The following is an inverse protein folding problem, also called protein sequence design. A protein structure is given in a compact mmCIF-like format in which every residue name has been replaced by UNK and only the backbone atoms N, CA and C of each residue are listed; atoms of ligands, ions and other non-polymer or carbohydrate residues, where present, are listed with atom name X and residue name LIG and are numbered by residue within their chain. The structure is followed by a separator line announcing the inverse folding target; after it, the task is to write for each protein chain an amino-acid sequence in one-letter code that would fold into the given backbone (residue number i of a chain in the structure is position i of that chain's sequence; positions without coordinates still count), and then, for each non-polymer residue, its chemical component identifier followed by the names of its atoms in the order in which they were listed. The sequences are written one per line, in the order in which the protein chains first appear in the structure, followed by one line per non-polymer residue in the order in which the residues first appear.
data_IF_632220630069
#
_entry.id   IF_632220630069
#
_cell.length_a   1.000
_cell.length_b   1.000
_cell.length_c   1.000
_cell.angle_alpha   90.00
_cell.angle_beta   90.00
_cell.angle_gamma   90.00
#
_symmetry.space_group_name_H-M   'P 1'
#
loop_
_entity.id
_entity.type
_entity.pdbx_description
1 polymer ?
#
# COMPACT_ATOMS: atom_id res chain seq x y z
N UNK A 1 11.55 3.75 -4.31
CA UNK A 1 12.82 3.53 -4.75
C UNK A 1 13.54 4.64 -5.11
N UNK A 2 14.69 4.77 -4.50
CA UNK A 2 15.63 5.89 -5.25
C UNK A 2 15.98 5.59 -6.86
N UNK A 3 15.87 6.38 -7.78
CA UNK A 3 16.64 6.12 -9.23
C UNK A 3 17.97 6.22 -9.19
N UNK A 4 19.05 6.36 -8.00
CA UNK A 4 19.95 6.06 -8.02
C UNK A 4 20.18 4.54 -7.57
N UNK A 5 19.71 4.06 -6.33
CA UNK A 5 19.61 2.73 -5.77
C UNK A 5 19.32 1.75 -6.91
N UNK A 6 18.28 2.60 -8.17
CA UNK A 6 18.48 1.26 -9.16
C UNK A 6 19.17 1.78 -10.13
N UNK A 7 20.13 2.18 -10.41
CA UNK A 7 21.39 2.52 -11.24
C UNK A 7 22.21 1.44 -10.85
N UNK A 8 22.44 1.73 -9.50
CA UNK A 8 23.36 0.77 -8.72
C UNK A 8 22.80 -0.25 -9.05
N UNK A 9 21.79 -0.79 -8.63
CA UNK A 9 21.15 -2.43 -8.47
C UNK A 9 21.27 -2.84 -9.88
N UNK A 10 21.15 -2.03 -11.31
CA UNK A 10 21.28 -2.61 -12.39
C UNK A 10 22.86 -2.40 -12.60
N UNK A 11 23.79 -1.49 -12.22
CA UNK A 11 25.23 -2.11 -12.75
C UNK A 11 25.52 -3.33 -11.60
N UNK A 12 25.23 -3.61 -10.53
CA UNK A 12 25.51 -4.77 -10.21
C UNK A 12 25.56 -5.90 -10.47
N UNK A 13 23.70 -6.14 -10.42
CA UNK A 13 22.95 -7.47 -11.09
C UNK A 13 23.85 -8.05 -12.60
N UNK A 14 23.93 -6.74 -13.24
CA UNK A 14 24.80 -6.50 -14.92
C UNK A 14 26.10 -7.73 -14.82
N UNK A 15 26.82 -7.55 -13.49
CA UNK A 15 28.28 -8.52 -13.12
C UNK A 15 27.54 -9.52 -13.40
N UNK A 16 26.64 -10.12 -12.90
CA UNK A 16 26.13 -11.70 -12.80
C UNK A 16 25.21 -12.05 -13.88
N UNK A 17 24.94 -11.73 -14.72
CA UNK A 17 24.14 -11.78 -15.92
C UNK A 17 22.40 -12.12 -14.39
N UNK A 18 21.71 -11.30 -13.53
CA UNK A 18 20.66 -11.22 -13.04
C UNK A 18 19.49 -10.44 -13.34
N UNK A 19 18.85 -11.07 -13.96
CA UNK A 19 17.58 -10.02 -14.38
C UNK A 19 16.69 -9.52 -13.02
N UNK A 20 16.26 -8.25 -13.40
CA UNK A 20 15.36 -7.31 -12.24
C UNK A 20 14.44 -7.41 -12.78
N UNK A 21 13.43 -8.06 -12.18
CA UNK A 21 11.58 -7.68 -12.48
C UNK A 21 11.06 -6.95 -10.83
N UNK A 22 10.25 -5.52 -11.44
CA UNK A 22 10.03 -4.88 -10.63
C UNK A 22 8.49 -5.12 -10.43
N UNK A 23 8.25 -4.76 -8.98
CA UNK A 23 6.71 -4.75 -8.71
C UNK A 23 6.13 -3.25 -8.97
N UNK A 24 5.60 -2.60 -9.95
CA UNK A 24 5.19 -1.81 -10.63
C UNK A 24 4.02 -0.98 -9.93
N UNK A 25 3.25 -2.07 -8.98
CA UNK A 25 1.55 -1.46 -8.64
C UNK A 25 1.95 0.03 -8.29
N UNK A 26 2.73 0.37 -7.51
CA UNK A 26 2.68 2.53 -7.65
C UNK A 26 4.23 2.51 -8.14
N UNK A 27 4.12 2.48 -9.35
CA UNK A 27 5.67 3.27 -9.91
C UNK A 27 4.99 4.54 -10.02
N UNK A 28 4.10 5.53 -10.07
CA UNK A 28 3.76 6.53 -10.30
C UNK A 28 3.93 7.21 -9.36
N UNK A 29 3.50 6.58 -8.09
CA UNK A 29 3.65 7.70 -6.86
C UNK A 29 5.10 7.21 -6.60
N UNK A 30 5.79 6.20 -6.84
CA UNK A 30 7.10 6.53 -6.64
C UNK A 30 7.84 7.20 -7.57
N UNK A 31 7.41 7.49 -8.83
CA UNK A 31 8.31 8.02 -9.83
C UNK A 31 8.22 9.66 -9.00
N UNK A 32 6.77 10.48 -8.64
CA UNK A 32 6.74 11.58 -8.34
C UNK A 32 7.57 11.82 -6.99
N UNK A 33 7.90 10.52 -5.81
CA UNK A 33 8.49 11.15 -4.78
C UNK A 33 9.90 11.18 -5.23
N UNK A 34 10.13 10.22 -6.28
CA UNK A 34 11.76 10.71 -7.08
C UNK A 34 11.96 12.46 -7.38
N UNK A 35 10.99 12.76 -8.49
CA UNK A 35 10.47 14.23 -8.84
C UNK A 35 11.13 15.11 -7.63
N UNK A 36 10.20 14.94 -6.77
CA UNK A 36 10.30 15.66 -5.43
C UNK A 36 10.87 15.91 -4.32
N UNK A 37 12.15 14.47 -4.39
CA UNK A 37 12.95 14.57 -3.61
C UNK A 37 14.96 14.05 -3.90
N UNK A 38 14.73 14.09 -4.98
CA UNK A 38 15.73 13.37 -5.70
C UNK A 38 16.42 15.11 -6.41
N UNK A 39 17.90 15.01 -6.27
CA UNK A 39 18.46 16.18 -6.97
C UNK A 39 18.44 15.68 -8.54
N UNK A 40 18.62 16.86 -9.45
CA UNK A 40 18.59 16.29 -11.02
C UNK A 40 17.27 16.34 -11.30
N UNK A 41 16.37 15.88 -10.89
CA UNK A 41 14.80 15.20 -11.40
C UNK A 41 13.70 15.82 -11.50
N UNK A 42 13.48 16.91 -10.66
CA UNK A 42 12.32 18.22 -10.31
C UNK A 42 12.13 18.69 -11.36
N UNK A 43 12.39 18.69 -12.75
CA UNK A 43 11.73 18.86 -13.74
C UNK A 43 11.32 18.01 -15.03
N UNK A 44 11.23 17.43 -13.83
CA UNK A 44 11.02 15.74 -15.60
C UNK A 44 9.55 16.14 -15.07
N UNK A 45 9.29 15.35 -15.69
CA UNK A 45 7.51 14.30 -15.73
C UNK A 45 7.80 13.11 -14.79
N UNK A 46 6.91 12.75 -14.50
CA UNK A 46 6.69 11.31 -14.20
C UNK A 46 6.39 10.54 -15.04
N UNK A 47 5.64 10.88 -16.01
CA UNK A 47 5.96 9.98 -17.22
C UNK A 47 7.22 9.52 -17.38
N UNK A 48 7.82 10.60 -17.88
CA UNK A 48 9.32 10.74 -18.06
C UNK A 48 10.04 9.87 -17.08
N UNK A 49 10.24 9.42 -15.94
CA UNK A 49 10.72 9.21 -14.22
C UNK A 49 10.22 7.76 -14.95
N UNK A 50 9.12 7.82 -14.95
CA UNK A 50 8.65 5.85 -14.85
C UNK A 50 9.55 4.89 -16.08
N UNK A 51 9.04 5.89 -17.45
CA UNK A 51 9.98 5.42 -18.25
C UNK A 51 11.25 4.85 -17.87
N UNK A 52 12.34 5.78 -17.46
CA UNK A 52 13.28 5.57 -17.10
C UNK A 52 13.65 4.46 -15.89
N UNK A 53 12.91 4.79 -15.03
CA UNK A 53 12.70 3.30 -13.65
C UNK A 53 12.56 1.55 -14.79
N UNK A 54 11.86 2.12 -15.98
CA UNK A 54 11.58 0.72 -16.32
C UNK A 54 12.70 0.33 -17.27
N UNK A 55 13.55 1.13 -17.81
CA UNK A 55 14.71 0.96 -18.58
C UNK A 55 16.19 0.44 -17.50
N UNK A 56 16.20 0.43 -16.31
CA UNK A 56 16.98 -0.59 -15.78
C UNK A 56 16.44 -1.54 -14.86
N UNK A 57 15.25 -2.90 -15.84
CA UNK A 57 14.67 -3.34 -15.35
C UNK A 57 14.19 -4.41 -16.46
N UNK A 58 13.95 -5.78 -16.52
CA UNK A 58 14.24 -6.84 -17.54
C UNK A 58 12.75 -7.22 -17.64
N UNK A 59 11.78 -6.81 -16.31
CA UNK A 59 10.14 -6.75 -16.59
C UNK A 59 9.50 -6.34 -15.65
N UNK A 60 8.19 -6.61 -15.55
CA UNK A 60 7.31 -5.39 -14.38
C UNK A 60 5.95 -6.52 -13.93
N UNK A 61 5.72 -6.92 -13.40
CA UNK A 61 3.91 -6.82 -12.74
C UNK A 61 3.18 -5.47 -12.36
N UNK A 62 2.15 -5.55 -12.94
CA UNK A 62 1.42 -4.66 -12.51
C UNK A 62 0.13 -4.49 -12.34
N UNK A 63 -0.18 -4.23 -11.03
CA UNK A 63 -1.82 -4.48 -10.35
C UNK A 63 -2.66 -2.72 -10.96
N UNK A 64 -3.23 -3.09 -11.31
CA UNK A 64 -4.29 -2.31 -12.25
C UNK A 64 -4.93 -1.72 -11.51
N UNK A 65 -5.29 -2.00 -10.02
CA UNK A 65 -6.66 -1.75 -9.28
C UNK A 65 -5.87 -0.64 -7.69
N UNK A 66 -4.70 -0.07 -8.69
CA UNK A 66 -4.04 1.18 -8.36
C UNK A 66 -3.90 2.33 -8.83
N UNK A 67 -2.54 1.83 -9.29
CA UNK A 67 -2.02 3.02 -9.81
C UNK A 67 -2.89 3.40 -11.31
N UNK A 68 -3.12 2.01 -11.99
CA UNK A 68 -4.08 2.43 -13.35
C UNK A 68 -5.93 2.32 -12.84
N UNK A 69 -5.90 3.34 -11.66
CA UNK A 69 -7.68 3.68 -11.58
C UNK A 69 -8.72 2.73 -11.69
N UNK A 70 -8.11 0.95 -12.03
CA UNK A 70 -9.45 0.56 -12.37
C UNK A 70 -9.68 -0.20 -10.61
N UNK A 71 -10.73 -1.50 -11.22
CA UNK A 71 -11.48 -2.16 -10.12
C UNK A 71 -10.90 -3.36 -10.24
N UNK A 72 -9.98 -3.89 -11.18
CA UNK A 72 -9.57 -5.27 -11.59
C UNK A 72 -8.46 -5.14 -12.87
N UNK A 73 -7.83 -6.25 -12.67
CA UNK A 73 -6.57 -6.51 -13.61
C UNK A 73 -5.48 -6.17 -13.30
N UNK A 74 -4.14 -6.38 -14.37
CA UNK A 74 -3.27 -5.89 -13.93
C UNK A 74 -2.30 -6.54 -15.81
N UNK A 75 -0.98 -6.46 -15.18
CA UNK A 75 -0.32 -7.22 -16.47
C UNK A 75 0.71 -7.77 -16.15
N UNK A 76 1.64 -8.29 -17.13
CA UNK A 76 2.85 -8.80 -16.66
C UNK A 76 3.99 -8.49 -17.91
N UNK A 77 4.83 -7.77 -17.95
CA UNK A 77 5.79 -7.07 -18.95
C UNK A 77 6.96 -7.70 -18.79
N UNK A 78 7.30 -8.16 -19.91
CA UNK A 78 8.59 -8.76 -20.27
C UNK A 78 8.97 -8.53 -21.41
N UNK A 79 11.06 -7.89 -21.32
CA UNK A 79 11.31 -7.95 -22.48
C UNK A 79 12.38 -9.32 -22.66
N UNK A 80 11.92 -10.09 -22.69
CA UNK A 80 12.12 -11.79 -22.90
C UNK A 80 11.06 -12.52 -23.61
N UNK A 81 11.48 -12.85 -25.05
CA UNK A 81 10.34 -13.41 -25.67
C UNK A 81 10.19 -14.67 -25.16
N UNK A 82 11.38 -15.49 -24.72
CA UNK A 82 10.88 -16.97 -24.72
C UNK A 82 9.58 -17.16 -23.18
N UNK A 83 10.60 -16.43 -21.84
CA UNK A 83 9.79 -16.30 -20.59
C UNK A 83 8.05 -15.10 -20.94
N UNK A 84 7.98 -14.78 -21.78
CA UNK A 84 6.50 -14.31 -22.33
C UNK A 84 5.63 -14.86 -22.93
N UNK A 85 6.36 -16.09 -24.05
CA UNK A 85 5.55 -17.19 -24.51
C UNK A 85 4.89 -17.84 -23.09
N UNK A 86 6.02 -18.44 -22.48
CA UNK A 86 5.84 -19.20 -21.06
C UNK A 86 4.57 -18.84 -20.47
N UNK A 87 5.06 -17.48 -20.06
CA UNK A 87 3.86 -16.69 -19.17
C UNK A 87 2.30 -16.96 -19.94
N UNK A 88 2.40 -16.16 -20.95
CA UNK A 88 1.74 -16.41 -21.93
C UNK A 88 0.71 -17.91 -22.17
N UNK A 89 1.45 -19.07 -22.13
CA UNK A 89 0.84 -20.07 -22.15
C UNK A 89 0.10 -20.98 -20.45
N UNK A 90 0.48 -20.22 -19.68
CA UNK A 90 0.01 -20.00 -17.75
C UNK A 90 -1.07 -19.40 -18.22
N UNK A 91 -1.07 -18.24 -19.06
CA UNK A 91 -2.49 -17.10 -18.87
C UNK A 91 -3.72 -18.33 -19.44
N UNK A 92 -3.54 -18.71 -20.66
CA UNK A 92 -4.48 -19.45 -21.05
C UNK A 92 -5.11 -20.76 -20.23
N UNK A 93 -3.87 -21.25 -19.58
CA UNK A 93 -4.22 -22.64 -17.93
C UNK A 93 -5.31 -22.00 -17.15
N UNK A 94 -4.73 -20.08 -16.28
CA UNK A 94 -5.67 -20.12 -14.94
C UNK A 94 -6.41 -19.28 -15.50
N UNK A 95 -6.00 -18.19 -16.37
CA UNK A 95 -7.29 -17.16 -16.73
C UNK A 95 -7.97 -17.14 -17.43
N UNK A 96 -7.31 -17.48 -18.69
CA UNK A 96 -8.06 -17.00 -20.00
C UNK A 96 -7.04 -17.04 -21.06
N UNK A 97 -7.96 -16.32 -22.05
CA UNK A 97 -6.92 -16.28 -23.52
C UNK A 97 -5.91 -14.87 -22.91
N UNK A 98 -4.74 -15.35 -23.46
CA UNK A 98 -3.87 -14.35 -23.85
C UNK A 98 -3.61 -12.77 -24.18
N UNK A 99 -4.93 -13.00 -24.97
CA UNK A 99 -5.46 -11.45 -25.77
C UNK A 99 -6.15 -10.46 -24.70
N UNK A 100 -6.93 -11.17 -23.49
CA UNK A 100 -7.70 -10.38 -22.75
C UNK A 100 -7.37 -10.55 -21.50
N UNK A 101 -6.68 -11.80 -21.24
CA UNK A 101 -6.22 -12.31 -19.14
C UNK A 101 -7.55 -12.69 -18.85
N UNK A 102 -9.19 -13.20 -19.02
CA UNK A 102 -9.63 -13.08 -18.44
C UNK A 102 -10.89 -11.45 -17.89
N UNK A 103 -10.50 -10.85 -18.29
CA UNK A 103 -10.84 -9.31 -18.22
C UNK A 103 -11.80 -9.28 -19.13
N UNK A 104 -13.18 -8.54 -18.71
CA UNK A 104 -14.03 -7.65 -19.99
C UNK A 104 -13.49 -6.65 -20.68
N UNK A 105 -13.91 -6.37 -22.17
CA UNK A 105 -13.42 -5.08 -22.68
C UNK A 105 -13.53 -3.85 -22.28
N UNK A 106 -14.64 -3.86 -21.09
CA UNK A 106 -14.66 -2.26 -20.74
C UNK A 106 -13.41 -2.31 -19.62
N UNK A 107 -13.07 -3.37 -19.00
CA UNK A 107 -11.80 -3.30 -17.52
C UNK A 107 -10.90 -3.09 -18.47
N UNK A 108 -10.46 -3.48 -19.79
CA UNK A 108 -9.46 -3.43 -20.35
C UNK A 108 -9.02 -1.71 -21.13
N UNK A 109 -10.02 -1.32 -21.79
CA UNK A 109 -10.11 -0.31 -21.89
C UNK A 109 -10.15 1.12 -21.11
N UNK A 110 -10.62 0.49 -19.79
CA UNK A 110 -10.34 1.69 -18.51
C UNK A 110 -9.16 1.53 -18.01
N UNK A 111 -8.38 0.34 -18.38
CA UNK A 111 -6.94 0.34 -17.48
C UNK A 111 -5.98 1.19 -18.42
N UNK A 112 -6.24 1.00 -19.77
CA UNK A 112 -5.57 1.73 -20.89
C UNK A 112 -5.33 3.06 -20.60
N UNK A 113 -6.87 3.84 -20.04
CA UNK A 113 -6.82 5.02 -20.43
C UNK A 113 -6.23 5.46 -18.35
N UNK A 114 -6.82 4.65 -17.65
CA UNK A 114 -5.78 4.66 -16.34
C UNK A 114 -4.71 4.88 -15.85
N UNK A 115 -3.95 4.13 -17.59
CA UNK A 115 -2.19 3.77 -16.96
C UNK A 115 -1.94 4.92 -17.41
N UNK A 116 -2.40 5.78 -18.58
CA UNK A 116 -1.97 6.97 -19.20
C UNK A 116 -2.36 8.38 -18.00
N UNK A 117 -3.55 8.29 -17.77
CA UNK A 117 -3.96 9.35 -16.48
C UNK A 117 -3.20 9.15 -15.13
N UNK A 118 -2.58 8.11 -14.81
CA UNK A 118 -1.51 8.17 -13.04
C UNK A 118 -0.05 8.60 -13.65
N UNK A 119 -0.06 8.69 -14.85
CA UNK A 119 1.51 9.43 -15.13
C UNK A 119 1.36 11.12 -15.23
N UNK A 120 0.43 11.27 -15.26
CA UNK A 120 0.01 12.77 -15.23
C UNK A 120 0.29 13.61 -14.10
N UNK A 121 1.21 14.14 -14.04
CA UNK A 121 1.52 15.16 -13.05
C UNK A 121 1.16 16.12 -12.39
N UNK A 122 0.00 16.67 -12.44
CA UNK A 122 -1.35 16.76 -12.43
C UNK A 122 -2.34 15.72 -11.33
N UNK A 123 -2.58 15.14 -11.99
CA UNK A 123 -2.95 13.88 -11.01
C UNK A 123 -1.81 13.53 -9.97
N UNK A 124 -0.89 13.15 -10.00
CA UNK A 124 -0.25 12.57 -9.00
C UNK A 124 0.24 13.58 -7.88
N UNK A 125 -0.18 15.17 -8.39
CA UNK A 125 0.26 16.39 -7.00
C UNK A 125 -1.37 15.92 -6.26
N UNK A 126 -2.31 16.26 -7.08
CA UNK A 126 -3.35 15.63 -6.30
C UNK A 126 -3.43 14.81 -5.52
N UNK A 127 -3.51 13.33 -5.95
CA UNK A 127 -3.47 12.12 -5.28
C UNK A 127 -2.33 12.39 -4.06
N UNK A 128 -1.43 12.47 -4.39
CA UNK A 128 -0.09 12.76 -3.09
C UNK A 128 -0.49 13.73 -1.60
N UNK A 129 -1.01 14.97 -2.19
CA UNK A 129 -1.18 15.94 -1.85
C UNK A 129 -2.45 15.64 -0.43
N UNK A 130 -3.59 15.70 -1.27
CA UNK A 130 -4.29 14.75 -0.92
C UNK A 130 -3.95 13.53 0.95
N UNK A 131 -3.21 12.68 0.54
CA UNK A 131 -2.29 11.74 1.97
C UNK A 131 -1.43 12.94 2.54
N UNK A 132 -0.50 13.38 2.05
CA UNK A 132 -0.05 14.36 2.63
C UNK A 132 -1.08 15.70 3.40
N UNK A 133 -2.19 16.31 3.04
CA UNK A 133 -3.48 17.04 3.73
C UNK A 133 -3.52 15.93 5.23
N UNK A 134 -4.42 14.72 5.03
CA UNK A 134 -4.67 13.50 6.65
C UNK A 134 -3.30 13.48 7.00
N UNK A 135 -2.33 13.55 6.54
CA UNK A 135 -0.81 13.43 7.14
C UNK A 135 -0.51 14.43 8.34
N UNK A 136 -0.22 15.35 7.66
CA UNK A 136 -0.18 17.01 8.52
C UNK A 136 -1.32 17.15 9.17
N UNK A 137 -2.20 17.07 8.94
CA UNK A 137 -3.69 17.07 10.00
C UNK A 137 -3.33 16.18 11.62
N UNK A 138 -2.92 15.33 11.11
CA UNK A 138 -2.88 13.85 12.13
C UNK A 138 -1.45 14.46 13.16
N UNK A 139 -0.59 15.28 12.42
CA UNK A 139 0.93 15.49 12.75
C UNK A 139 0.42 16.88 13.44
N UNK A 140 0.19 17.85 13.03
CA UNK A 140 -0.92 18.84 13.67
C UNK A 140 -1.57 18.57 15.48
N UNK A 141 -2.34 17.66 15.29
CA UNK A 141 -3.06 17.08 16.61
C UNK A 141 -1.76 16.06 17.02
N UNK A 142 -0.67 16.30 17.44
CA UNK A 142 0.00 15.20 18.27
C UNK A 142 -0.11 14.01 17.71
N UNK A 143 -0.79 13.36 17.00
CA UNK A 143 -1.01 11.40 16.35
C UNK A 143 0.17 11.19 16.06
N UNK A 144 0.93 9.93 16.55
CA UNK A 144 1.63 9.54 16.53
C UNK A 144 1.36 8.40 15.19
N UNK A 145 2.30 9.06 14.05
CA UNK A 145 2.17 8.45 12.26
C UNK A 145 3.63 7.91 12.12
N UNK A 146 3.76 7.38 11.00
CA UNK A 146 5.21 6.86 10.09
C UNK A 146 5.59 7.73 9.68
N UNK A 147 6.84 8.21 9.80
CA UNK A 147 7.63 9.73 9.08
C UNK A 147 8.57 9.15 8.28
N UNK A 148 8.41 9.67 6.18
CA UNK A 148 8.04 10.73 5.94
C UNK A 148 6.42 10.16 5.72
N UNK A 149 5.43 10.94 5.43
CA UNK A 149 4.11 10.13 5.09
C UNK A 149 4.76 9.77 3.64
N UNK A 150 3.38 8.71 3.04
CA UNK A 150 3.65 7.86 1.96
C UNK A 150 2.53 8.49 0.98
N UNK A 151 2.36 7.62 0.26
CA UNK A 151 1.49 8.32 -1.21
C UNK A 151 0.54 7.22 -1.35
N UNK A 152 0.27 6.71 -0.95
CA UNK A 152 -0.84 5.90 -0.75
C UNK A 152 -1.95 5.74 0.83
N UNK A 153 -1.57 6.22 1.79
CA UNK A 153 -2.08 6.02 3.01
C UNK A 153 -1.26 6.13 3.96
N UNK A 154 -1.82 6.40 5.31
CA UNK A 154 -1.08 6.70 6.75
C UNK A 154 -0.96 5.62 7.46
N UNK A 155 0.23 5.66 8.03
CA UNK A 155 0.54 4.24 9.07
C UNK A 155 0.47 4.93 10.42
N UNK A 156 -0.79 4.94 11.41
CA UNK A 156 -0.55 5.32 12.94
C UNK A 156 -0.08 4.30 13.93
N UNK A 157 0.85 4.87 14.70
CA UNK A 157 1.55 3.72 15.71
C UNK A 157 0.83 3.72 16.80
N UNK A 158 0.27 2.21 16.57
CA UNK A 158 -0.74 1.99 17.52
C UNK A 158 -0.32 1.37 18.97
N UNK A 159 1.47 1.13 18.78
CA UNK A 159 1.75 1.17 20.20
C UNK A 159 2.14 2.43 21.18
N UNK A 160 2.60 3.93 20.24
CA UNK A 160 2.51 4.77 20.80
C UNK A 160 0.97 5.53 21.22
N UNK A 161 0.22 5.29 20.56
CA UNK A 161 -1.15 5.65 20.65
C UNK A 161 -1.76 4.80 21.64
N UNK A 162 -1.72 3.63 22.03
CA UNK A 162 -2.25 3.01 23.03
C UNK A 162 -1.22 2.78 24.05
N UNK A 163 -0.42 2.77 24.22
CA UNK A 163 1.22 2.98 25.36
C UNK A 163 0.49 1.36 26.51
N UNK A 164 -0.70 1.91 26.98
CA UNK A 164 -0.95 0.94 28.28
C UNK A 164 -1.55 -0.31 28.01
N UNK A 165 -1.75 -0.26 26.36
CA UNK A 165 -1.88 -1.77 26.09
C UNK A 165 -0.76 -2.92 25.93
N UNK A 166 -0.93 -3.92 26.34
CA UNK A 166 0.70 -5.23 25.79
C UNK A 166 0.21 -5.23 24.38
N UNK A 167 1.31 -6.24 23.73
CA UNK A 167 1.17 -6.41 22.41
C UNK A 167 0.17 -7.63 22.25
N UNK A 168 0.08 -8.38 23.47
CA UNK A 168 -0.90 -9.86 23.30
C UNK A 168 -2.56 -9.53 23.67
N UNK A 169 -2.77 -7.88 23.16
CA UNK A 169 -3.93 -7.43 23.43
C UNK A 169 -4.04 -6.64 22.39
N UNK A 170 -3.75 -7.12 21.25
CA UNK A 170 -3.62 -6.01 20.06
C UNK A 170 -4.06 -4.64 20.03
N UNK A 171 -3.40 -4.33 20.11
CA UNK A 171 -3.29 -2.55 20.20
C UNK A 171 -3.46 -2.03 18.45
N UNK A 172 -2.90 -2.51 17.57
CA UNK A 172 -3.48 -2.06 16.33
C UNK A 172 -5.03 -2.76 15.70
N UNK A 173 -5.39 -3.79 16.38
CA UNK A 173 -6.34 -4.35 15.79
C UNK A 173 -7.45 -4.08 16.62
N UNK A 174 -7.69 -3.04 18.08
CA UNK A 174 -8.30 -2.55 19.18
C UNK A 174 -8.37 -1.18 18.72
N UNK A 175 -7.56 -0.46 18.01
CA UNK A 175 -7.76 1.08 17.37
C UNK A 175 -8.28 1.14 15.96
N UNK A 176 -8.04 0.02 15.29
CA UNK A 176 -8.44 -0.16 13.66
C UNK A 176 -10.42 -0.32 14.20
N UNK A 177 -10.60 -1.13 15.46
CA UNK A 177 -12.36 -1.28 15.85
C UNK A 177 -12.73 0.30 16.18
N UNK A 178 -11.77 0.57 16.96
CA UNK A 178 -12.55 2.19 17.54
C UNK A 178 -12.49 3.04 17.11
N UNK A 179 -11.74 3.19 15.61
CA UNK A 179 -12.29 4.15 14.69
C UNK A 179 -13.21 3.90 13.94
N UNK A 180 -13.47 2.63 13.62
CA UNK A 180 -14.55 2.03 13.15
C UNK A 180 -16.25 2.18 13.88
N UNK A 181 -15.73 2.21 14.93
CA UNK A 181 -17.09 2.38 15.82
C UNK A 181 -17.22 3.58 16.11
N UNK A 182 -15.86 4.68 16.39
CA UNK A 182 -16.18 6.26 16.10
C UNK A 182 -17.06 6.83 15.04
N UNK A 183 -16.38 6.78 13.82
CA UNK A 183 -16.86 7.18 12.62
C UNK A 183 -16.98 6.17 11.13
N UNK A 184 -17.06 5.16 11.13
CA UNK A 184 -17.16 4.28 10.59
C UNK A 184 -15.72 4.18 9.36
N UNK A 185 -14.86 4.62 10.11
CA UNK A 185 -13.67 4.72 9.20
C UNK A 185 -13.04 3.13 9.33
N UNK A 186 -13.25 2.52 7.79
CA UNK A 186 -12.30 1.30 8.20
C UNK A 186 -10.46 1.24 7.72
N UNK A 187 -10.04 1.26 8.79
CA UNK A 187 -8.66 0.43 8.70
C UNK A 187 -7.90 -1.00 8.72
N UNK A 188 -6.85 -1.03 8.77
CA UNK A 188 -6.39 -2.20 8.09
C UNK A 188 -5.34 -1.90 9.58
N UNK A 189 -5.65 -3.36 10.01
CA UNK A 189 -4.33 -3.59 11.21
C UNK A 189 -2.88 -3.99 10.32
N UNK A 190 -1.82 -3.74 10.88
CA UNK A 190 -0.28 -4.22 10.43
C UNK A 190 0.49 -4.28 11.65
N UNK A 191 0.39 -5.35 12.28
CA UNK A 191 1.10 -5.83 13.96
C UNK A 191 0.82 -7.27 14.00
N UNK A 192 0.25 -7.45 14.73
CA UNK A 192 0.42 -9.00 15.38
C UNK A 192 -0.38 -9.85 14.96
N UNK A 193 -2.11 -9.60 14.28
CA UNK A 193 -2.68 -10.23 13.61
C UNK A 193 -1.90 -10.71 12.28
N UNK A 194 -1.63 -9.42 11.32
CA UNK A 194 -1.22 -9.50 10.06
C UNK A 194 0.06 -10.51 10.34
N UNK A 195 0.66 -10.10 11.42
CA UNK A 195 2.69 -11.27 11.51
C UNK A 195 2.24 -12.64 11.50
N UNK A 196 1.02 -13.03 12.01
CA UNK A 196 0.43 -14.56 12.48
C UNK A 196 1.35 -15.06 13.56
N UNK A 197 1.85 -16.34 13.47
CA UNK A 197 2.25 -17.48 14.24
C UNK A 197 3.64 -18.03 13.83
N UNK A 198 4.41 -18.15 14.63
CA UNK A 198 5.50 -18.66 14.47
C UNK A 198 5.45 -20.31 14.14
N UNK A 199 6.02 -20.91 12.91
CA UNK A 199 5.21 -22.14 12.48
C UNK A 199 6.19 -23.29 13.26
N UNK A 200 7.39 -22.97 14.01
CA UNK A 200 7.78 -23.80 14.85
C UNK A 200 7.28 -24.10 16.24
N UNK A 201 7.12 -22.85 17.00
CA UNK A 201 6.75 -22.81 17.96
C UNK A 201 5.43 -21.91 18.55
N UNK A 202 4.31 -22.28 17.53
CA UNK A 202 2.65 -21.85 17.57
C UNK A 202 2.75 -20.21 18.38
N UNK A 203 3.89 -19.82 18.25
CA UNK A 203 3.46 -18.67 19.50
C UNK A 203 3.26 -17.46 18.37
N UNK A 204 2.74 -16.01 19.09
CA UNK A 204 2.78 -14.71 18.12
C UNK A 204 3.97 -14.56 17.30
N UNK A 205 3.62 -14.07 16.32
CA UNK A 205 5.19 -13.30 15.49
C UNK A 205 4.77 -12.18 16.41
N UNK A 206 5.76 -11.06 16.82
CA UNK A 206 5.49 -10.05 18.09
C UNK A 206 6.59 -9.55 16.74
N UNK A 207 5.91 -8.06 15.99
CA UNK A 207 6.80 -7.07 14.86
C UNK A 207 6.78 -5.98 16.02
N UNK A 208 8.20 -5.23 15.46
CA UNK A 208 8.44 -4.11 16.08
C UNK A 208 7.41 -2.98 16.58
N UNK A 209 6.98 -3.03 15.37
CA UNK A 209 5.90 -2.14 15.08
C UNK A 209 4.64 -2.56 14.75
N UNK A 210 3.36 -2.04 15.27
CA UNK A 210 1.86 -2.15 15.68
C UNK A 210 1.63 -1.25 14.78
N UNK A 211 0.98 -1.18 13.67
CA UNK A 211 0.46 -0.37 12.48
C UNK A 211 -1.28 -0.34 12.29
N UNK A 212 -1.84 0.86 12.22
CA UNK A 212 -3.01 0.95 11.54
C UNK A 212 -2.46 1.60 10.50
N UNK A 213 -3.33 1.30 9.29
CA UNK A 213 -3.16 1.41 8.04
C UNK A 213 -4.37 2.54 7.24
N UNK A 214 -4.38 3.60 7.55
CA UNK A 214 -5.46 4.37 6.45
C UNK A 214 -5.37 4.58 5.44
N UNK A 215 -5.92 3.26 4.72
CA UNK A 215 -5.34 3.52 2.64
C UNK A 215 -5.95 4.61 2.47
N UNK A 216 -6.20 5.47 1.54
CA UNK A 216 -6.69 6.58 0.63
C UNK A 216 -6.98 6.14 -0.69
N UNK A 217 -8.50 5.40 -0.76
CA UNK A 217 -8.59 5.15 -2.68
C UNK A 217 -8.03 6.58 -3.41
N UNK A 218 -8.20 6.31 -4.80
CA UNK A 218 -7.79 6.97 -5.32
C UNK A 218 -8.94 7.74 -6.27
N UNK A 219 -9.43 9.18 -6.21
CA UNK A 219 -10.08 9.70 -6.70
C UNK A 219 -12.21 9.15 -5.88
N UNK A 220 -11.80 8.48 -4.82
CA UNK A 220 -13.01 8.23 -4.03
C UNK A 220 -13.36 9.76 -3.25
N UNK A 221 -12.44 10.00 -2.28
CA UNK A 221 -12.90 10.86 -1.38
C UNK A 221 -12.46 12.31 -1.57
N UNK A 222 -13.11 13.25 -0.73
CA UNK A 222 -12.64 14.65 -1.01
C UNK A 222 -12.16 14.90 -0.14
N UNK A 223 -11.38 16.54 0.30
CA UNK A 223 -11.16 16.77 1.58
C UNK A 223 -11.75 17.00 2.97
N UNK A 224 -13.27 17.53 2.45
CA UNK A 224 -14.44 17.19 3.53
C UNK A 224 -14.04 15.66 4.46
N UNK A 225 -13.54 14.33 3.98
CA UNK A 225 -13.61 13.21 3.88
C UNK A 225 -12.67 12.90 4.92
N UNK A 226 -11.49 13.72 4.51
CA UNK A 226 -10.27 13.52 5.10
C UNK A 226 -10.42 14.31 6.57
N UNK A 227 -11.12 15.64 6.76
CA UNK A 227 -11.12 16.29 7.62
C UNK A 227 -12.02 15.48 9.11
N UNK A 228 -13.08 14.57 8.37
CA UNK A 228 -13.91 13.32 9.36
C UNK A 228 -12.76 12.85 9.91
N UNK A 229 -11.97 12.16 9.08
CA UNK A 229 -10.99 11.15 9.54
C UNK A 229 -10.00 11.63 10.71
N UNK A 230 -9.35 12.84 9.99
CA UNK A 230 -8.89 13.08 11.13
C UNK A 230 -9.33 13.85 12.57
N UNK A 231 -10.19 14.36 12.80
CA UNK A 231 -11.30 14.63 14.09
C UNK A 231 -11.47 13.55 14.35
N UNK A 232 -12.22 12.22 13.75
CA UNK A 232 -12.41 11.10 14.51
C UNK A 232 -10.92 10.58 15.09
N UNK A 233 -9.43 10.71 14.47
CA UNK A 233 -8.50 9.76 15.13
C UNK A 233 -8.33 10.78 16.30
N UNK A 234 -8.58 12.12 16.42
CA UNK A 234 -8.04 12.75 17.33
C UNK A 234 -8.77 12.50 18.30
N UNK A 235 -10.49 12.24 17.98
CA UNK A 235 -11.71 11.77 19.47
C UNK A 235 -11.48 10.99 20.20
N UNK A 236 -10.60 9.95 19.06
CA UNK A 236 -10.37 8.43 19.59
C UNK A 236 -9.18 8.76 20.31
N UNK A 237 -8.22 9.63 20.03
CA UNK A 237 -6.92 9.72 21.05
C UNK A 237 -6.81 10.47 22.36
N UNK A 238 -8.14 11.53 22.32
CA UNK A 238 -8.05 12.20 23.64
C UNK A 238 -8.88 11.00 24.36
N UNK A 239 -9.92 10.25 24.42
CA UNK A 239 -10.37 9.02 24.93
C UNK A 239 -9.16 7.64 25.46
N UNK A 240 -8.20 7.47 24.33
CA UNK A 240 -7.09 6.63 24.45
C UNK A 240 -6.49 5.73 25.74
N UNK A 241 -6.70 6.56 26.72
CA UNK A 241 -6.54 5.68 27.98
C UNK A 241 -7.65 5.16 29.00
N UNK A 242 -9.16 5.07 28.69
CA UNK A 242 -10.19 4.37 28.71
C UNK A 242 -10.30 2.75 27.61
N UNK A 243 -9.57 3.29 26.77
CA UNK A 243 -9.43 2.23 25.73
C UNK A 243 -8.56 0.88 26.31
N UNK A 244 -9.55 -0.68 25.97
CA UNK A 244 -9.46 -1.88 26.48
C UNK A 244 -8.94 -2.47 25.33
N UNK A 245 -8.22 -3.51 25.78
CA UNK A 245 -7.69 -4.87 25.15
C UNK A 245 -9.14 -5.58 24.67
N UNK A 246 -8.09 -6.44 23.16
CA UNK A 246 -9.30 -6.93 23.29
C UNK A 246 -8.53 -8.69 23.06
N UNK A 247 -9.34 -9.77 23.07
CA UNK A 247 -9.04 -10.99 23.05
C UNK A 247 -9.55 -11.58 22.16
N UNK A 248 -8.56 -12.65 21.36
CA UNK A 248 -8.90 -13.66 20.16
C UNK A 248 -9.95 -14.46 20.94
N UNK A 249 -10.81 -14.80 20.63
CA UNK A 249 -11.88 -15.82 20.81
C UNK A 249 -11.81 -16.68 19.50
N UNK A 250 -11.37 -16.51 18.36
CA UNK A 250 -11.24 -17.76 17.22
C UNK A 250 -10.14 -16.94 16.44
N UNK A 251 -9.44 -17.95 16.34
CA UNK A 251 -8.25 -18.16 15.10
C UNK A 251 -8.19 -19.22 14.15
N UNK A 252 -8.48 -18.59 12.77
CA UNK A 252 -8.67 -19.49 11.33
C UNK A 252 -7.24 -20.17 11.63
N UNK A 253 -7.42 -21.77 11.05
CA UNK A 253 -6.28 -22.43 10.40
C UNK A 253 -5.64 -21.40 9.67
N UNK A 254 -6.01 -21.05 8.53
CA UNK A 254 -5.97 -19.98 7.54
C UNK A 254 -6.20 -19.22 7.61
N UNK A 255 -5.75 -17.77 6.51
CA UNK A 255 -6.41 -16.45 6.27
C UNK A 255 -6.64 -15.61 8.19
N UNK A 256 -6.05 -15.74 9.10
CA UNK A 256 -5.92 -15.54 10.07
C UNK A 256 -6.11 -13.82 10.01
N UNK A 257 -5.64 -13.20 9.54
CA UNK A 257 -5.92 -11.48 9.39
C UNK A 257 -6.96 -11.81 8.96
N UNK A 258 -8.06 -12.32 8.05
CA UNK A 258 -9.31 -11.35 7.72
C UNK A 258 -10.39 -12.25 8.07
N UNK A 259 -10.28 -13.67 8.84
CA UNK A 259 -11.14 -14.29 9.56
C UNK A 259 -11.38 -14.36 10.87
N UNK A 260 -10.04 -13.62 11.68
CA UNK A 260 -9.91 -14.06 13.51
C UNK A 260 -10.55 -13.61 13.98
N UNK A 261 -11.95 -13.51 14.95
CA UNK A 261 -12.50 -12.85 15.77
C UNK A 261 -12.00 -12.46 17.50
N UNK A 262 -12.64 -11.56 17.86
CA UNK A 262 -11.92 -10.79 18.87
C UNK A 262 -13.53 -10.14 20.06
N UNK A 263 -12.54 -10.38 21.23
CA UNK A 263 -13.80 -9.57 21.98
C UNK A 263 -13.18 -8.84 23.02
N UNK A 264 -14.02 -7.79 23.49
CA UNK A 264 -13.31 -6.67 24.24
C UNK A 264 -12.82 -6.95 25.66
N UNK A 265 -12.19 -7.00 26.12
CA UNK A 265 -11.57 -7.29 27.56
C UNK A 265 -12.70 -6.50 28.60
#
# INVERSE_FOLDING_TARGET
VSMGNLKALREFTAKYGIKIMIDMTRIAENAWFIQQREKGYSRRSVASLVKEICSYTDGATFSGKKDALVNIGGFLALNDKEKFEEASNLVVVYEGLHTYGGLAGRDMEAMAIGIVESVQDDHMDARIGQVLYLGNQLIERGIPIVRPVGGHGIFVDAKKFLPHLKQTEFPAQVLAAELYEDAGIRAMERGIVSAGRNSKTSDHYYPKLELVRLTIPRRVYTQAHMDVIAESVERVYKRREKIRGLEMIYEPKYLRFFQARFRKK
#
